data_IF_603598944657
#
_entry.id   IF_603598944657
#
_cell.length_a   1.000
_cell.length_b   1.000
_cell.length_c   1.000
_cell.angle_alpha   90.00
_cell.angle_beta   90.00
_cell.angle_gamma   90.00
#
_symmetry.space_group_name_H-M   'P 1'
#
loop_
_entity.id
_entity.type
_entity.pdbx_description
1 polymer ?
#
# COMPACT_ATOMS: atom_id res chain seq x y z
N UNK A 1 37.86 49.58 -5.86
CA UNK A 1 36.82 48.52 -5.49
C UNK A 1 37.60 47.47 -6.12
N UNK A 2 38.15 46.48 -5.65
CA UNK A 2 38.63 45.39 -5.65
C UNK A 2 38.84 44.04 -6.42
N UNK A 3 39.79 43.85 -7.36
CA UNK A 3 39.56 43.03 -8.25
C UNK A 3 39.32 41.27 -7.65
N UNK A 4 39.43 41.30 -6.22
CA UNK A 4 38.79 40.04 -5.72
C UNK A 4 37.55 39.49 -5.99
N UNK A 5 36.61 40.57 -6.29
CA UNK A 5 35.12 40.37 -6.39
C UNK A 5 34.79 40.17 -7.82
N UNK A 6 35.26 39.92 -8.35
CA UNK A 6 35.09 39.36 -10.18
C UNK A 6 36.03 38.30 -10.31
N UNK A 7 36.77 38.01 -9.78
CA UNK A 7 37.58 35.88 -10.06
C UNK A 7 36.18 35.05 -8.87
N UNK A 8 35.68 35.63 -8.54
CA UNK A 8 34.52 34.75 -7.73
C UNK A 8 33.63 34.33 -8.78
N UNK A 9 33.40 34.95 -9.97
CA UNK A 9 32.38 34.34 -10.46
C UNK A 9 32.85 33.75 -11.88
N UNK A 10 34.33 33.41 -11.94
CA UNK A 10 34.68 32.25 -12.64
C UNK A 10 35.10 31.05 -12.00
N UNK A 11 34.29 30.60 -11.26
CA UNK A 11 34.78 29.11 -10.90
C UNK A 11 33.03 28.59 -10.79
N UNK A 12 32.31 28.59 -11.85
CA UNK A 12 31.06 27.84 -12.22
C UNK A 12 31.10 27.83 -13.27
N UNK A 13 31.67 26.29 -13.68
CA UNK A 13 32.09 25.74 -14.88
C UNK A 13 33.07 24.20 -14.96
N UNK A 14 32.34 23.37 -14.70
CA UNK A 14 32.60 22.01 -15.11
C UNK A 14 31.33 20.95 -14.73
N UNK A 15 30.19 21.41 -15.49
CA UNK A 15 29.32 20.66 -15.75
C UNK A 15 30.20 18.94 -16.42
N UNK A 16 30.33 18.31 -15.92
CA UNK A 16 30.48 16.98 -16.37
C UNK A 16 29.12 16.04 -17.09
N UNK A 17 29.19 16.74 -18.22
CA UNK A 17 28.41 16.43 -18.93
C UNK A 17 28.69 14.66 -19.44
N UNK A 18 28.16 12.98 -18.62
CA UNK A 18 28.27 12.16 -19.72
C UNK A 18 27.08 11.93 -20.36
N UNK A 19 27.37 12.21 -21.60
CA UNK A 19 26.11 11.99 -22.38
C UNK A 19 26.20 10.44 -22.89
N UNK A 20 25.29 9.58 -22.16
CA UNK A 20 25.22 8.75 -23.08
C UNK A 20 24.32 8.67 -24.63
N UNK A 21 24.16 8.29 -25.52
CA UNK A 21 23.74 8.35 -26.54
C UNK A 21 22.43 7.36 -26.59
N UNK A 22 21.28 7.84 -26.63
CA UNK A 22 19.94 6.76 -26.71
C UNK A 22 18.15 7.59 -25.97
N UNK A 23 18.24 7.89 -27.02
CA UNK A 23 16.65 8.58 -26.72
C UNK A 23 15.82 7.46 -27.72
N UNK A 24 14.47 7.15 -27.62
CA UNK A 24 13.50 7.57 -26.26
C UNK A 24 12.55 6.08 -26.39
N UNK A 25 11.50 6.41 -25.46
CA UNK A 25 10.62 7.23 -24.96
C UNK A 25 9.85 6.36 -23.38
N UNK A 26 9.90 8.01 -22.98
CA UNK A 26 8.76 7.94 -21.72
C UNK A 26 9.22 7.57 -20.36
N UNK A 27 10.11 8.34 -19.74
CA UNK A 27 10.75 8.24 -18.62
C UNK A 27 9.87 8.78 -17.45
N UNK A 28 10.15 8.47 -16.03
CA UNK A 28 9.88 9.20 -15.13
C UNK A 28 10.00 10.42 -14.98
N UNK A 29 9.41 11.64 -14.32
CA UNK A 29 9.71 12.79 -13.88
C UNK A 29 10.88 12.27 -12.56
N UNK A 30 12.20 12.18 -12.78
CA UNK A 30 12.85 12.18 -11.91
C UNK A 30 12.94 13.03 -11.13
N UNK A 31 12.39 13.40 -9.86
CA UNK A 31 12.89 14.36 -8.76
C UNK A 31 14.00 14.52 -8.79
N UNK A 32 15.05 15.12 -9.31
CA UNK A 32 16.33 16.00 -8.79
C UNK A 32 16.00 16.32 -7.23
N UNK A 33 16.82 15.88 -6.14
CA UNK A 33 16.81 16.44 -5.01
C UNK A 33 18.08 17.00 -5.40
N UNK A 34 18.39 18.47 -5.07
CA UNK A 34 18.99 19.79 -5.13
C UNK A 34 19.61 19.12 -3.86
N UNK A 35 20.91 18.28 -3.40
CA UNK A 35 21.63 18.30 -2.17
C UNK A 35 22.51 19.72 -2.98
N UNK A 36 22.44 20.39 -2.21
CA UNK A 36 23.38 21.87 -1.63
C UNK A 36 24.96 21.56 -0.84
N UNK A 37 25.83 20.68 -1.73
CA UNK A 37 27.34 20.09 -1.03
C UNK A 37 27.63 21.41 -0.29
N UNK A 38 27.20 21.10 1.39
CA UNK A 38 28.21 22.60 2.25
C UNK A 38 27.70 22.00 3.61
N UNK A 39 27.23 21.41 4.57
CA UNK A 39 27.42 20.67 5.52
C UNK A 39 27.53 19.38 5.63
N UNK A 40 27.99 18.82 6.74
CA UNK A 40 28.22 17.76 7.51
C UNK A 40 26.76 17.06 7.47
N UNK A 41 26.63 15.46 6.95
CA UNK A 41 25.26 15.41 7.22
C UNK A 41 25.15 14.66 8.41
N UNK A 42 24.52 15.80 9.40
CA UNK A 42 23.76 15.50 10.67
C UNK A 42 22.56 15.25 9.91
N UNK A 43 22.37 13.64 10.41
CA UNK A 43 21.45 12.48 9.98
C UNK A 43 20.33 13.10 9.58
N UNK A 44 19.63 13.51 8.42
CA UNK A 44 18.01 14.34 8.33
C UNK A 44 17.10 13.36 8.64
N UNK A 45 16.41 13.87 9.85
CA UNK A 45 15.28 13.25 10.74
C UNK A 45 14.18 13.84 9.85
N UNK A 46 14.00 13.59 8.56
CA UNK A 46 13.14 14.20 7.77
C UNK A 46 12.11 13.03 7.10
N UNK A 47 12.27 12.07 7.43
CA UNK A 47 11.36 10.78 6.91
C UNK A 47 10.32 10.96 7.63
N UNK A 48 8.86 11.06 6.86
CA UNK A 48 7.71 10.61 7.59
C UNK A 48 7.87 9.59 8.54
N UNK A 49 7.12 10.02 9.59
CA UNK A 49 6.80 8.93 10.87
C UNK A 49 5.52 8.51 10.67
N UNK A 50 5.31 7.23 11.31
CA UNK A 50 3.86 6.73 11.56
C UNK A 50 3.13 7.43 12.74
N UNK A 51 2.40 8.37 12.75
CA UNK A 51 1.26 9.00 13.47
C UNK A 51 0.21 8.05 14.14
N UNK A 52 -0.25 7.09 13.31
CA UNK A 52 -1.38 6.17 14.08
C UNK A 52 -2.26 5.11 13.48
N UNK A 53 -2.73 4.13 13.55
CA UNK A 53 -3.05 2.89 12.69
C UNK A 53 -4.84 2.79 13.01
N UNK A 54 -5.53 3.02 12.63
CA UNK A 54 -7.11 3.04 13.01
C UNK A 54 -7.64 1.80 11.70
N UNK A 55 -8.54 1.16 12.52
CA UNK A 55 -9.44 0.22 12.35
C UNK A 55 -10.89 0.32 12.05
N UNK A 56 -11.51 0.34 10.48
CA UNK A 56 -13.03 0.72 10.65
C UNK A 56 -13.49 -0.02 10.24
N UNK A 57 -14.56 -1.27 11.25
CA UNK A 57 -15.30 -2.05 10.94
C UNK A 57 -17.21 -1.59 10.59
N UNK A 58 -16.92 -2.28 9.37
CA UNK A 58 -18.26 -1.50 8.50
C UNK A 58 -19.06 -2.45 7.95
N UNK A 59 -20.72 -2.29 8.65
CA UNK A 59 -21.38 -3.52 8.36
C UNK A 59 -22.50 -2.77 7.29
N UNK A 60 -23.10 -4.01 6.29
CA UNK A 60 -24.03 -3.52 5.17
C UNK A 60 -25.16 -4.43 5.47
N UNK A 61 -26.62 -4.32 6.06
CA UNK A 61 -27.39 -5.31 6.16
C UNK A 61 -27.68 -5.65 4.56
N UNK A 62 -28.28 -6.97 4.24
CA UNK A 62 -28.87 -7.39 3.45
C UNK A 62 -30.39 -7.02 3.40
N UNK A 63 -30.98 -6.44 2.44
CA UNK A 63 -32.26 -6.29 2.63
C UNK A 63 -33.54 -7.75 3.04
N UNK A 64 -32.88 -8.33 2.38
CA UNK A 64 -33.54 -9.47 2.82
C UNK A 64 -32.58 -10.63 3.11
N UNK A 65 -32.61 -11.81 4.55
CA UNK A 65 -31.66 -12.67 4.53
C UNK A 65 -31.03 -13.59 3.24
N UNK A 66 -29.98 -13.89 2.81
CA UNK A 66 -29.79 -14.39 1.60
C UNK A 66 -29.13 -16.34 2.05
N UNK A 67 -30.12 -16.81 1.97
CA UNK A 67 -30.23 -18.10 2.27
C UNK A 67 -29.47 -19.25 1.01
N UNK A 68 -28.34 -19.67 1.30
CA UNK A 68 -27.27 -20.13 0.25
C UNK A 68 -27.36 -21.64 0.51
N UNK A 69 -27.92 -22.63 0.21
CA UNK A 69 -27.80 -24.31 0.04
C UNK A 69 -26.65 -24.52 -0.56
N UNK A 70 -25.80 -25.31 -0.26
CA UNK A 70 -24.69 -26.20 -0.67
C UNK A 70 -24.80 -27.97 -0.16
N UNK A 71 -23.89 -28.08 -0.98
CA UNK A 71 -23.47 -30.03 -0.26
C UNK A 71 -23.14 -29.81 1.48
N UNK A 72 -23.85 -30.39 2.25
CA UNK A 72 -23.58 -30.36 3.38
C UNK A 72 -24.00 -29.56 4.29
N UNK A 73 -24.86 -28.29 3.94
CA UNK A 73 -25.74 -27.55 4.83
C UNK A 73 -26.47 -26.51 3.95
N UNK A 74 -26.47 -25.39 4.90
CA UNK A 74 -27.47 -24.24 4.83
C UNK A 74 -26.51 -23.49 5.04
N UNK A 75 -25.95 -22.01 4.32
CA UNK A 75 -25.51 -20.87 4.95
C UNK A 75 -26.50 -19.87 4.76
N UNK A 76 -26.38 -18.81 5.64
CA UNK A 76 -27.66 -17.33 5.58
C UNK A 76 -26.46 -16.65 5.98
N UNK A 77 -26.79 -15.70 5.00
CA UNK A 77 -25.89 -14.29 4.93
C UNK A 77 -26.94 -12.83 5.16
N UNK A 78 -26.67 -12.63 6.56
CA UNK A 78 -27.53 -11.79 7.02
C UNK A 78 -27.10 -10.11 6.34
N UNK A 79 -25.97 -10.00 6.41
CA UNK A 79 -25.15 -8.55 6.28
C UNK A 79 -23.80 -8.78 5.55
N UNK A 80 -23.18 -8.28 4.98
CA UNK A 80 -21.86 -7.61 4.82
C UNK A 80 -20.94 -6.71 5.96
N UNK A 81 -20.16 -7.72 5.97
CA UNK A 81 -19.10 -7.37 7.38
C UNK A 81 -17.88 -6.55 6.58
N UNK A 82 -17.18 -6.06 6.52
CA UNK A 82 -15.67 -5.60 6.16
C UNK A 82 -15.30 -4.52 7.35
N UNK A 83 -13.56 -4.43 7.34
CA UNK A 83 -13.13 -3.92 7.64
C UNK A 83 -11.80 -3.00 6.65
N UNK A 84 -12.03 -1.78 6.32
CA UNK A 84 -10.48 -1.13 6.19
C UNK A 84 -9.48 -0.94 7.41
N UNK A 85 -8.64 -0.30 7.02
CA UNK A 85 -7.19 0.22 7.54
C UNK A 85 -6.46 1.35 7.26
N UNK A 86 -6.78 2.38 8.25
CA UNK A 86 -5.78 3.19 7.78
C UNK A 86 -4.66 3.60 8.50
N UNK A 87 -3.76 3.80 7.83
CA UNK A 87 -2.46 4.50 8.89
C UNK A 87 -2.03 5.83 8.48
N UNK A 88 -2.25 6.67 9.42
CA UNK A 88 -1.70 8.45 8.94
C UNK A 88 -0.28 7.83 9.60
N UNK A 89 0.03 8.75 8.73
CA UNK A 89 1.71 9.49 9.12
C UNK A 89 1.00 11.35 10.21
N UNK A 90 2.44 11.34 10.56
CA UNK A 90 2.32 12.54 10.99
C UNK A 90 2.31 14.19 10.21
N UNK A 91 2.74 14.07 8.78
CA UNK A 91 2.29 14.74 7.77
C UNK A 91 1.08 14.65 7.10
N UNK A 92 0.27 13.85 7.91
CA UNK A 92 -1.29 13.77 7.50
C UNK A 92 -1.61 12.81 6.17
N UNK A 93 -0.09 12.49 5.49
CA UNK A 93 -0.54 11.73 4.63
C UNK A 93 -0.89 9.98 5.35
N UNK A 94 -2.01 9.49 4.30
CA UNK A 94 -2.61 8.24 4.99
C UNK A 94 -2.41 6.84 3.60
N UNK A 95 -1.97 6.17 3.98
CA UNK A 95 -2.21 4.72 3.51
C UNK A 95 -3.28 3.44 4.17
N UNK A 96 -3.97 3.19 2.93
CA UNK A 96 -5.47 2.50 3.35
C UNK A 96 -5.31 0.68 3.15
N UNK A 97 -5.31 -0.35 4.02
CA UNK A 97 -5.57 -1.50 3.27
C UNK A 97 -7.12 -1.79 3.65
N UNK A 98 -7.54 -3.14 2.80
CA UNK A 98 -8.56 -4.62 3.89
C UNK A 98 -8.16 -5.45 4.90
N UNK A 99 -8.86 -5.06 6.06
CA UNK A 99 -8.54 -5.89 7.12
C UNK A 99 -10.07 -7.29 7.42
N UNK A 100 -9.13 -7.76 8.34
CA UNK A 100 -10.22 -9.57 8.88
C UNK A 100 -11.22 -8.21 9.65
N UNK A 101 -12.94 -8.56 9.06
CA UNK A 101 -13.76 -8.11 9.39
C UNK A 101 -14.51 -8.61 10.80
N UNK A 102 -13.87 -8.52 11.97
CA UNK A 102 -13.98 -8.87 13.43
C UNK A 102 -13.29 -8.24 14.29
N UNK A 103 -14.07 -8.10 15.27
CA UNK A 103 -13.96 -7.47 16.38
C UNK A 103 -12.16 -7.47 17.56
N UNK A 104 -12.06 -9.15 17.29
CA UNK A 104 -10.75 -9.20 17.92
C UNK A 104 -8.95 -8.56 16.95
N UNK A 105 -9.85 -8.39 15.55
CA UNK A 105 -9.00 -8.10 14.98
C UNK A 105 -8.82 -6.29 14.91
N UNK A 106 -9.68 -5.33 15.15
CA UNK A 106 -10.19 -4.16 15.26
C UNK A 106 -8.88 -4.16 16.75
N UNK A 107 -9.23 -4.83 18.12
CA UNK A 107 -8.99 -4.69 19.13
C UNK A 107 -7.06 -4.92 19.10
N UNK A 108 -6.92 -6.11 18.26
CA UNK A 108 -5.39 -6.38 17.81
C UNK A 108 -4.76 -5.00 17.63
N UNK A 109 -5.00 -4.09 16.08
CA UNK A 109 -4.51 -2.98 15.42
C UNK A 109 -4.71 -1.97 16.72
N UNK A 110 -5.49 -2.12 17.70
CA UNK A 110 -5.72 -0.63 18.64
C UNK A 110 -4.70 -0.71 19.47
N UNK A 111 -4.42 -1.92 20.13
CA UNK A 111 -4.00 -2.37 21.53
C UNK A 111 -2.64 -3.03 21.28
N UNK A 112 -2.20 -3.15 20.16
CA UNK A 112 -0.86 -3.61 20.16
C UNK A 112 -0.10 -3.53 18.68
N UNK A 113 -0.72 -3.55 17.57
CA UNK A 113 -0.32 -3.01 16.28
C UNK A 113 0.18 -1.43 16.44
N UNK A 114 -0.85 -0.69 16.59
CA UNK A 114 -1.01 0.71 16.54
C UNK A 114 0.48 1.09 17.53
N UNK A 115 1.03 0.83 18.74
CA UNK A 115 1.74 1.14 19.38
C UNK A 115 2.78 0.82 18.86
N UNK A 116 3.07 -0.34 18.08
CA UNK A 116 4.12 -0.96 17.82
C UNK A 116 4.82 -0.31 16.56
N UNK A 117 3.79 0.44 15.66
CA UNK A 117 4.15 1.11 14.65
C UNK A 117 4.48 2.56 14.64
N UNK A 118 3.76 3.18 15.58
CA UNK A 118 4.26 4.55 16.39
C UNK A 118 5.37 5.01 16.20
N UNK A 119 5.59 5.59 15.81
CA UNK A 119 6.98 6.79 15.39
C UNK A 119 7.89 6.43 14.35
N UNK A 120 7.72 4.70 14.13
CA UNK A 120 8.88 4.48 12.78
C UNK A 120 8.63 4.70 11.55
N UNK A 121 9.85 5.26 10.97
CA UNK A 121 9.42 5.34 9.38
C UNK A 121 9.23 4.07 9.04
N UNK A 122 8.14 4.20 8.03
CA UNK A 122 6.93 3.62 7.16
C UNK A 122 8.11 2.94 5.87
N UNK A 123 8.91 3.78 5.53
CA UNK A 123 9.91 3.24 4.54
C UNK A 123 10.96 1.77 4.67
N UNK A 124 11.27 1.13 6.09
CA UNK A 124 12.04 0.51 6.43
C UNK A 124 10.70 -0.45 7.39
N UNK A 125 9.69 -0.74 6.59
CA UNK A 125 8.47 -1.55 7.02
C UNK A 125 9.33 -3.15 6.24
N UNK A 126 10.15 -3.64 5.51
CA UNK A 126 10.66 -4.88 5.35
C UNK A 126 11.31 -5.24 6.54
N UNK A 127 12.36 -4.41 7.16
CA UNK A 127 12.66 -4.60 8.57
C UNK A 127 12.15 -4.87 9.90
N UNK A 128 10.35 -4.66 9.70
CA UNK A 128 9.60 -4.60 11.31
C UNK A 128 9.70 -5.74 11.98
N UNK A 129 9.94 -6.25 12.76
CA UNK A 129 10.40 -7.18 13.46
C UNK A 129 9.42 -7.67 14.50
N UNK A 130 8.00 -7.41 13.89
CA UNK A 130 6.75 -7.64 14.59
C UNK A 130 6.75 -8.90 15.20
N UNK A 131 6.17 -9.30 16.41
CA UNK A 131 6.33 -10.89 17.50
C UNK A 131 4.72 -10.91 17.75
N UNK A 132 4.25 -12.03 16.86
CA UNK A 132 3.08 -12.46 17.73
C UNK A 132 2.98 -13.55 17.41
N UNK A 133 1.47 -14.10 17.94
CA UNK A 133 0.95 -15.75 17.43
C UNK A 133 0.37 -15.78 16.19
N UNK A 134 -0.19 -16.21 15.44
CA UNK A 134 -0.47 -16.93 14.32
C UNK A 134 -1.33 -16.15 13.65
N UNK A 135 -2.13 -15.71 14.59
CA UNK A 135 -3.52 -14.97 14.59
C UNK A 135 -3.31 -13.14 14.40
N UNK A 136 -2.74 -12.87 15.04
CA UNK A 136 -2.57 -11.46 15.49
C UNK A 136 -1.14 -11.04 14.39
N UNK A 137 -0.67 -11.90 13.71
CA UNK A 137 0.63 -12.20 12.67
C UNK A 137 0.07 -11.89 11.40
N UNK A 138 -1.16 -12.53 11.40
CA UNK A 138 -2.07 -12.07 10.19
C UNK A 138 -3.04 -10.68 10.29
N UNK A 139 -2.76 -10.48 11.42
CA UNK A 139 -3.64 -8.89 11.62
C UNK A 139 -2.78 -7.92 11.18
N UNK A 140 -1.42 -8.43 11.36
CA UNK A 140 -0.43 -7.41 11.17
C UNK A 140 -0.23 -7.25 10.28
N UNK A 141 0.09 -8.63 9.04
CA UNK A 141 0.46 -8.25 7.58
C UNK A 141 -0.67 -7.97 6.74
N UNK A 142 -2.23 -7.16 7.43
CA UNK A 142 -3.09 -6.84 6.94
C UNK A 142 -2.62 -5.11 6.77
N UNK A 143 -2.01 -4.78 7.97
CA UNK A 143 -2.00 -3.82 8.77
C UNK A 143 -0.42 -3.14 7.66
N UNK A 144 0.38 -3.81 7.25
CA UNK A 144 1.53 -3.90 6.40
C UNK A 144 1.36 -3.82 5.42
N UNK A 145 0.09 -3.57 4.73
CA UNK A 145 -0.09 -3.01 3.27
C UNK A 145 -0.73 -2.02 3.05
N UNK A 146 -0.94 -1.30 4.44
CA UNK A 146 -1.45 -0.17 4.53
C UNK A 146 -0.19 0.69 4.96
N UNK A 147 0.92 0.22 5.60
CA UNK A 147 1.62 0.72 5.84
C UNK A 147 2.90 1.11 4.05
N UNK A 148 2.83 -0.15 3.53
CA UNK A 148 2.88 -0.17 2.24
C UNK A 148 2.57 0.72 0.83
N UNK A 149 1.06 0.86 1.21
CA UNK A 149 0.40 2.17 0.54
C UNK A 149 0.82 3.52 0.59
N UNK A 150 0.74 3.52 2.18
CA UNK A 150 1.20 5.07 3.07
C UNK A 150 2.60 5.46 1.98
N UNK A 151 3.54 4.42 1.72
CA UNK A 151 5.15 4.35 1.69
C UNK A 151 4.88 4.88 -0.19
N UNK A 152 3.74 4.20 -0.78
CA UNK A 152 3.99 4.40 -2.08
C UNK A 152 3.34 5.48 -2.63
N UNK A 153 2.36 5.72 -1.91
CA UNK A 153 1.82 7.30 -2.00
C UNK A 153 3.19 8.49 -1.51
N UNK A 154 3.44 8.02 -0.65
CA UNK A 154 4.64 9.43 -0.46
C UNK A 154 5.63 9.42 -1.67
N UNK A 155 6.36 8.30 -2.11
CA UNK A 155 6.73 8.36 -2.94
C UNK A 155 6.59 8.77 -4.17
N UNK A 156 4.65 8.67 -3.95
CA UNK A 156 4.02 9.47 -5.55
C UNK A 156 4.18 8.12 -7.12
N UNK A 157 4.02 6.73 -6.24
CA UNK A 157 4.17 5.69 -7.19
C UNK A 157 3.36 4.64 -7.10
N UNK A 158 2.73 3.75 -7.85
CA UNK A 158 1.81 2.50 -7.87
C UNK A 158 2.86 1.42 -6.89
N UNK A 159 2.00 1.05 -5.82
CA UNK A 159 2.20 0.31 -4.85
C UNK A 159 3.16 -1.09 -5.24
N UNK A 160 2.93 -1.68 -6.91
CA UNK A 160 3.34 -2.59 -7.38
C UNK A 160 5.08 -1.87 -7.41
N UNK A 161 5.39 -0.58 -7.92
CA UNK A 161 6.93 0.15 -7.67
C UNK A 161 7.73 -0.45 -6.70
N UNK A 162 7.39 -0.20 -5.34
CA UNK A 162 8.40 -0.65 -4.15
C UNK A 162 7.85 -2.00 -4.17
N UNK A 163 6.87 -2.93 -4.38
CA UNK A 163 6.68 -4.57 -4.61
C UNK A 163 7.48 -5.31 -5.77
N UNK A 164 8.62 -4.54 -6.32
CA UNK A 164 9.43 -5.21 -7.27
C UNK A 164 9.46 -4.92 -9.03
N UNK A 165 8.34 -3.91 -8.94
CA UNK A 165 7.88 -3.40 -10.19
C UNK A 165 6.82 -4.33 -10.93
N UNK A 166 6.25 -3.54 -11.98
CA UNK A 166 5.05 -4.44 -12.90
C UNK A 166 5.91 -5.56 -13.65
N UNK A 167 5.27 -6.42 -13.58
CA UNK A 167 5.92 -7.19 -14.76
C UNK A 167 4.91 -7.72 -15.51
N UNK A 168 3.60 -7.38 -16.02
CA UNK A 168 2.42 -7.64 -17.16
C UNK A 168 1.68 -5.85 -16.75
N UNK A 169 1.44 -5.65 -17.87
CA UNK A 169 0.34 -4.55 -18.30
C UNK A 169 -1.11 -5.17 -18.29
N UNK A 170 -1.29 -6.61 -18.37
CA UNK A 170 -2.76 -7.22 -18.09
C UNK A 170 -2.60 -8.83 -17.38
N UNK A 171 -3.90 -9.10 -16.68
CA UNK A 171 -3.97 -10.30 -15.54
C UNK A 171 -4.75 -10.86 -16.76
N UNK A 172 -5.02 -12.44 -16.79
CA UNK A 172 -5.66 -12.80 -17.50
C UNK A 172 -6.41 -13.17 -16.04
N UNK A 173 -7.89 -13.05 -15.71
CA UNK A 173 -8.52 -13.69 -14.86
C UNK A 173 -9.56 -14.48 -15.18
N UNK A 174 -9.67 -15.76 -13.81
CA UNK A 174 -10.20 -17.04 -14.25
C UNK A 174 -11.48 -16.44 -13.45
N UNK A 175 -12.99 -17.12 -14.08
CA UNK A 175 -13.99 -16.75 -13.41
C UNK A 175 -14.39 -17.59 -11.91
N UNK A 176 -14.18 -17.27 -10.38
CA UNK A 176 -14.21 -17.43 -9.69
C UNK A 176 -15.69 -17.75 -9.09
N UNK A 177 -16.48 -18.31 -9.89
CA UNK A 177 -18.11 -18.41 -10.10
C UNK A 177 -18.64 -19.82 -9.62
N UNK A 178 -19.85 -20.10 -9.56
CA UNK A 178 -20.44 -21.38 -9.22
C UNK A 178 -20.40 -21.49 -7.50
N UNK A 179 -20.99 -21.01 -6.94
CA UNK A 179 -21.21 -21.14 -5.38
C UNK A 179 -22.65 -21.02 -5.14
N UNK A 180 -23.43 -22.17 -4.38
CA UNK A 180 -24.68 -21.73 -3.75
C UNK A 180 -25.98 -21.81 -4.63
N UNK A 181 -25.95 -22.75 -5.59
CA UNK A 181 -26.81 -22.95 -6.55
C UNK A 181 -26.78 -24.60 -7.08
N UNK A 182 -28.03 -24.56 -8.08
CA UNK A 182 -28.07 -26.26 -8.34
C UNK A 182 -27.10 -26.46 -9.91
N UNK A 183 -27.03 -27.30 -10.28
CA UNK A 183 -25.97 -28.01 -11.46
C UNK A 183 -26.34 -26.96 -12.67
N UNK A 184 -27.47 -26.83 -13.17
CA UNK A 184 -27.79 -26.37 -13.90
C UNK A 184 -27.50 -24.99 -14.38
N UNK A 185 -27.59 -23.95 -13.05
CA UNK A 185 -27.16 -22.91 -13.01
C UNK A 185 -25.74 -22.71 -13.12
N UNK A 186 -25.19 -23.72 -12.44
CA UNK A 186 -23.61 -23.70 -12.97
C UNK A 186 -23.35 -23.64 -14.24
N UNK A 187 -23.82 -24.61 -15.33
CA UNK A 187 -23.56 -24.66 -16.45
C UNK A 187 -24.09 -22.82 -17.53
N UNK A 188 -25.47 -22.61 -16.88
CA UNK A 188 -25.79 -21.21 -17.48
C UNK A 188 -24.56 -19.91 -17.26
N UNK A 189 -24.30 -20.33 -15.70
CA UNK A 189 -23.09 -18.92 -14.99
C UNK A 189 -22.06 -19.37 -16.24
N UNK A 190 -21.59 -20.25 -16.21
CA UNK A 190 -20.47 -20.42 -17.23
C UNK A 190 -20.59 -20.49 -18.40
N UNK A 191 -21.57 -20.40 -18.96
CA UNK A 191 -22.08 -20.26 -20.58
C UNK A 191 -21.97 -18.79 -20.83
N UNK A 192 -22.28 -17.89 -19.87
CA UNK A 192 -22.69 -16.78 -19.52
C UNK A 192 -21.45 -15.90 -20.01
N UNK A 193 -20.32 -16.47 -19.79
CA UNK A 193 -19.02 -15.78 -19.74
C UNK A 193 -17.98 -16.32 -20.30
N UNK A 194 -18.32 -17.16 -20.83
CA UNK A 194 -17.49 -18.19 -22.02
C UNK A 194 -17.26 -17.47 -23.33
N UNK A 195 -18.08 -16.47 -23.79
CA UNK A 195 -17.40 -15.80 -24.75
C UNK A 195 -16.72 -14.42 -24.44
N UNK A 196 -16.74 -13.96 -23.53
CA UNK A 196 -15.74 -12.64 -22.86
C UNK A 196 -14.01 -12.89 -22.64
#
# INVERSE_FOLDING_TARGET
>A
MSQLAMDRLRTIGKLCLCALPGLAKGGPLFRLRFSVFGESPGQADDYMKINSVEAFLVSCPLPEPLVLSFYGGVRTVLKRDAMFICVTADNRLQGFAPGPAHERAEREIREIISPFLEGRDPSAWTSFDFKGDLELTKTYRAVEIAVMDLVARFEGCPLSEIAGGAKRDRIKLYGSAGMYMEPERFAEEAAAIAGM
#
